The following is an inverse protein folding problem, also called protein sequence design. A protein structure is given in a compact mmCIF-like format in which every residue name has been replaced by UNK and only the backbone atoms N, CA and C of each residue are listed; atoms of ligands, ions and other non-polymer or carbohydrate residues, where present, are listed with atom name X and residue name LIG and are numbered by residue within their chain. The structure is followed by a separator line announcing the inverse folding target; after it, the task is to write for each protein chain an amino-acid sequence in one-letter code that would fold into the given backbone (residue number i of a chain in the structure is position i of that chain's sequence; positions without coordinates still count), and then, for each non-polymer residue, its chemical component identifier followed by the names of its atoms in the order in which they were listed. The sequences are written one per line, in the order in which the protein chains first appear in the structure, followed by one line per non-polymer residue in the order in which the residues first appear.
data_IF_030351035072
#
_entry.id   IF_030351035072
#
_cell.length_a   1.000
_cell.length_b   1.000
_cell.length_c   1.000
_cell.angle_alpha   90.00
_cell.angle_beta   90.00
_cell.angle_gamma   90.00
#
_symmetry.space_group_name_H-M   'P 1'
#
loop_
_entity.id
_entity.type
_entity.pdbx_description
1 polymer ?
#
# COMPACT_ATOMS: atom_id res chain seq x y z
N UNK A 1 51.55 -73.20 35.42
CA UNK A 1 52.61 -72.33 36.40
C UNK A 1 52.63 -71.70 36.72
N UNK A 2 52.27 -71.25 38.36
CA UNK A 2 52.85 -70.19 39.12
C UNK A 2 52.81 -68.67 38.54
N UNK A 3 52.33 -67.58 38.79
CA UNK A 3 51.71 -67.43 40.57
C UNK A 3 52.00 -65.91 40.79
N UNK A 4 50.38 -65.56 41.42
CA UNK A 4 50.91 -64.40 42.31
C UNK A 4 50.88 -63.07 42.07
N UNK A 5 49.87 -62.09 42.04
CA UNK A 5 49.95 -61.52 43.31
C UNK A 5 50.57 -60.37 43.50
N UNK A 6 50.42 -59.09 43.49
CA UNK A 6 50.63 -58.36 44.39
C UNK A 6 49.62 -56.85 44.06
N UNK A 7 48.55 -56.55 45.36
CA UNK A 7 48.18 -55.48 46.19
C UNK A 7 48.84 -53.99 46.20
N UNK A 8 48.22 -53.50 46.14
CA UNK A 8 48.20 -52.21 46.86
C UNK A 8 47.60 -50.94 45.95
N UNK A 9 46.43 -50.52 46.42
CA UNK A 9 45.53 -49.63 47.09
C UNK A 9 46.37 -47.98 47.28
N UNK A 10 45.19 -46.74 47.20
CA UNK A 10 45.06 -45.80 47.71
C UNK A 10 45.89 -44.55 47.37
N UNK A 11 44.77 -43.73 46.31
CA UNK A 11 44.58 -42.91 46.60
C UNK A 11 43.32 -41.50 45.47
N UNK A 12 42.34 -41.64 46.77
CA UNK A 12 41.07 -40.91 45.99
C UNK A 12 41.48 -39.33 45.58
N UNK A 13 41.27 -38.69 44.47
CA UNK A 13 41.41 -37.55 44.62
C UNK A 13 40.02 -37.01 43.60
N UNK A 14 39.16 -36.30 44.67
CA UNK A 14 37.31 -35.89 44.14
C UNK A 14 38.26 -34.37 43.71
N UNK A 15 37.96 -34.57 41.99
CA UNK A 15 37.77 -33.30 41.43
C UNK A 15 36.54 -32.99 41.24
N UNK A 16 36.37 -31.59 41.77
CA UNK A 16 34.93 -30.84 41.91
C UNK A 16 34.92 -30.30 40.45
N UNK A 17 34.33 -31.16 39.91
CA UNK A 17 34.00 -30.61 38.52
C UNK A 17 32.78 -29.03 38.55
N UNK A 18 33.22 -28.34 39.14
CA UNK A 18 32.30 -26.76 38.45
C UNK A 18 31.51 -26.93 37.09
N UNK A 19 30.35 -27.32 37.07
CA UNK A 19 29.11 -27.00 36.31
C UNK A 19 29.04 -25.72 35.90
N UNK A 20 30.17 -24.77 35.33
CA UNK A 20 29.84 -23.59 34.92
C UNK A 20 27.99 -24.09 33.78
N UNK A 21 27.24 -23.81 34.72
CA UNK A 21 26.19 -23.72 33.53
C UNK A 21 26.19 -22.25 32.91
N UNK A 22 26.98 -22.27 31.64
CA UNK A 22 26.36 -21.47 30.97
C UNK A 22 25.03 -21.32 30.60
N UNK A 23 24.05 -20.64 31.01
CA UNK A 23 22.72 -20.09 30.35
C UNK A 23 23.16 -19.53 28.73
N UNK A 24 23.16 -20.80 27.86
CA UNK A 24 22.85 -20.53 26.68
C UNK A 24 21.64 -19.91 26.24
N UNK A 25 21.82 -18.32 26.09
CA UNK A 25 21.03 -17.70 25.74
C UNK A 25 20.39 -18.15 24.29
N UNK A 26 19.21 -18.68 23.96
CA UNK A 26 18.48 -19.04 23.01
C UNK A 26 18.70 -18.01 21.94
N UNK A 27 19.84 -17.97 21.37
CA UNK A 27 19.53 -17.09 20.13
C UNK A 27 17.39 -16.78 19.46
N UNK A 28 17.24 -15.92 19.56
CA UNK A 28 15.50 -15.33 19.36
C UNK A 28 15.87 -16.24 17.75
N UNK A 29 14.76 -16.60 17.79
CA UNK A 29 14.48 -17.50 16.61
C UNK A 29 14.11 -16.61 15.70
N UNK A 30 14.60 -16.17 14.31
CA UNK A 30 14.34 -15.61 13.49
C UNK A 30 12.95 -15.63 13.24
N UNK A 31 12.10 -14.45 13.06
CA UNK A 31 10.73 -14.37 12.69
C UNK A 31 10.83 -14.05 11.07
N UNK A 32 9.46 -14.21 9.99
CA UNK A 32 9.25 -13.82 8.79
C UNK A 32 8.14 -13.65 8.95
N UNK A 33 7.31 -12.07 8.65
CA UNK A 33 6.39 -11.71 8.48
C UNK A 33 6.31 -11.59 6.75
N UNK A 34 4.64 -11.94 6.34
CA UNK A 34 4.08 -11.41 5.21
C UNK A 34 3.70 -9.91 5.09
N UNK A 35 3.59 -8.90 4.43
CA UNK A 35 3.35 -8.17 4.35
C UNK A 35 2.21 -8.17 2.86
N UNK A 36 1.45 -7.88 2.44
CA UNK A 36 0.25 -8.27 1.51
C UNK A 36 -0.13 -6.34 1.14
N UNK A 37 0.56 -5.54 0.32
CA UNK A 37 0.21 -4.66 -0.42
C UNK A 37 -0.24 -4.15 -1.24
N UNK A 38 -0.68 -3.20 -2.00
CA UNK A 38 -0.86 -2.59 -3.18
C UNK A 38 0.15 -2.30 -4.06
N UNK A 39 0.20 -2.29 -5.40
CA UNK A 39 1.35 -2.43 -6.29
C UNK A 39 2.17 -0.76 -6.28
N UNK A 40 1.95 0.69 -6.06
CA UNK A 40 2.20 1.37 -6.02
C UNK A 40 4.00 1.84 -4.60
N UNK A 41 3.52 0.45 -3.58
CA UNK A 41 4.53 0.70 -2.55
C UNK A 41 5.61 0.11 -2.58
N UNK A 42 5.99 -0.85 -3.35
CA UNK A 42 6.91 -1.87 -3.72
C UNK A 42 8.27 -1.47 -3.89
N UNK A 43 8.83 0.03 -3.99
CA UNK A 43 9.82 0.99 -3.82
C UNK A 43 10.06 1.35 -2.49
N UNK A 44 9.03 2.19 -1.84
CA UNK A 44 8.94 2.37 -0.34
C UNK A 44 9.24 1.02 0.49
N UNK A 45 8.36 -0.48 0.54
CA UNK A 45 8.74 -1.54 1.40
C UNK A 45 10.41 -1.62 1.17
N UNK A 46 10.80 -1.88 -0.01
CA UNK A 46 12.12 -2.23 0.37
C UNK A 46 13.07 -1.69 1.17
N UNK A 47 13.05 0.11 0.88
CA UNK A 47 13.93 0.50 2.11
C UNK A 47 13.49 0.56 3.47
N UNK A 48 12.26 0.72 3.44
CA UNK A 48 11.37 0.94 5.55
C UNK A 48 11.82 -0.97 5.58
N UNK A 49 11.31 -1.71 5.08
CA UNK A 49 11.68 -3.30 5.87
C UNK A 49 13.09 -3.07 6.06
N UNK A 50 14.37 -2.84 5.40
CA UNK A 50 15.54 -2.90 5.80
C UNK A 50 15.62 -1.96 6.75
N UNK A 51 14.86 -1.13 7.47
CA UNK A 51 15.17 -0.21 8.13
C UNK A 51 14.39 -0.75 9.28
N UNK A 52 13.01 -0.98 9.06
CA UNK A 52 12.54 -1.84 10.37
C UNK A 52 13.22 -2.87 11.06
N UNK A 53 14.00 -3.78 10.11
CA UNK A 53 14.55 -5.55 10.11
C UNK A 53 15.94 -4.73 10.95
N UNK A 54 16.62 -3.54 11.15
CA UNK A 54 17.52 -3.24 11.84
C UNK A 54 16.97 -2.63 12.93
N UNK A 55 16.28 -1.78 13.33
CA UNK A 55 15.11 -0.96 13.96
C UNK A 55 15.38 -2.62 15.31
N UNK A 56 14.50 -3.35 14.38
CA UNK A 56 13.60 -4.66 15.54
C UNK A 56 14.83 -5.41 16.29
N UNK A 57 15.82 -5.90 15.23
CA UNK A 57 17.06 -6.30 15.83
C UNK A 57 18.13 -5.62 16.99
N UNK A 58 17.94 -4.06 16.92
CA UNK A 58 18.69 -3.35 17.77
C UNK A 58 18.21 -3.31 19.16
N UNK A 59 16.65 -3.68 19.23
CA UNK A 59 15.74 -3.10 20.19
C UNK A 59 15.39 -5.00 20.73
N UNK A 60 15.34 -5.99 20.19
CA UNK A 60 15.25 -7.25 20.60
C UNK A 60 16.15 -8.65 20.44
N UNK A 61 17.17 -8.12 19.71
CA UNK A 61 17.88 -9.13 19.25
C UNK A 61 17.68 -10.31 18.18
N UNK A 62 16.38 -10.17 18.00
CA UNK A 62 15.70 -10.94 17.30
C UNK A 62 16.03 -10.59 15.96
N UNK A 63 16.37 -11.35 14.89
CA UNK A 63 16.46 -11.28 13.39
C UNK A 63 14.73 -11.08 12.66
N UNK A 64 14.33 -10.36 11.49
CA UNK A 64 13.27 -10.51 11.27
C UNK A 64 13.22 -9.94 9.79
N UNK A 65 12.39 -10.77 8.70
CA UNK A 65 12.70 -10.86 7.13
C UNK A 65 11.40 -10.84 7.04
N UNK A 66 11.15 -9.76 6.04
CA UNK A 66 9.73 -9.07 5.98
C UNK A 66 9.55 -9.78 3.83
N UNK A 67 9.04 -10.36 4.06
CA UNK A 67 8.23 -10.96 2.87
C UNK A 67 7.20 -10.17 1.94
N UNK A 68 6.97 -9.91 0.92
CA UNK A 68 6.19 -8.74 0.07
C UNK A 68 5.05 -9.55 -0.83
N UNK A 69 3.95 -9.86 -0.72
CA UNK A 69 2.98 -9.67 -1.94
C UNK A 69 2.57 -7.97 -2.76
N UNK A 70 2.49 -8.09 -3.83
CA UNK A 70 2.01 -7.10 -4.15
C UNK A 70 1.09 -7.24 -5.44
N UNK A 71 0.26 -5.91 -5.58
CA UNK A 71 -0.74 -6.23 -6.33
C UNK A 71 -2.29 -5.31 -6.22
N UNK A 72 -3.58 -5.39 -7.37
CA UNK A 72 -4.47 -4.57 -7.25
C UNK A 72 -4.69 -5.07 -5.73
N UNK A 73 -4.95 -3.65 -4.87
CA UNK A 73 -5.52 -3.75 -3.39
C UNK A 73 -6.70 -4.33 -3.56
N UNK A 74 -7.81 -4.42 -4.06
CA UNK A 74 -8.91 -5.35 -4.04
C UNK A 74 -8.88 -6.52 -4.02
N UNK A 75 -8.10 -6.82 -5.35
CA UNK A 75 -7.30 -8.57 -5.25
C UNK A 75 -6.16 -9.20 -4.23
N UNK A 76 -5.36 -7.76 -3.27
CA UNK A 76 -4.66 -8.42 -2.60
C UNK A 76 -5.60 -8.92 -0.89
N UNK A 77 -6.70 -7.98 -0.75
CA UNK A 77 -7.64 -8.18 0.06
C UNK A 77 -8.09 -9.42 -0.10
N UNK A 78 -8.68 -10.28 -1.51
CA UNK A 78 -9.41 -10.90 -1.73
C UNK A 78 -8.55 -12.23 -1.48
N UNK A 79 -7.14 -11.87 -1.78
CA UNK A 79 -6.63 -13.11 -1.69
C UNK A 79 -5.96 -13.69 -0.19
N UNK A 80 -6.07 -12.50 0.54
CA UNK A 80 -6.11 -12.71 2.18
C UNK A 80 -7.17 -13.63 2.98
N UNK A 81 -8.55 -13.26 2.53
CA UNK A 81 -9.80 -14.07 2.47
C UNK A 81 -9.77 -15.24 2.33
N UNK A 82 -9.05 -15.38 0.98
CA UNK A 82 -8.74 -16.93 0.55
C UNK A 82 -8.21 -17.61 1.03
N UNK A 83 -7.37 -17.20 2.10
CA UNK A 83 -6.44 -17.89 2.93
C UNK A 83 -5.23 -17.45 2.24
N UNK A 84 -4.54 -16.76 1.95
CA UNK A 84 -3.48 -16.38 1.97
C UNK A 84 -2.80 -15.48 3.79
N UNK A 85 -1.61 -15.97 3.80
CA UNK A 85 -1.36 -16.14 5.83
C UNK A 85 -0.60 -15.07 5.45
N UNK A 86 -1.39 -13.70 5.63
CA UNK A 86 -0.29 -12.35 5.87
C UNK A 86 -0.42 -12.34 7.06
N UNK A 87 0.30 -11.48 7.81
CA UNK A 87 0.48 -10.94 9.08
C UNK A 87 0.36 -9.47 9.28
N UNK A 88 0.35 -8.94 7.80
CA UNK A 88 -0.02 -7.85 7.84
C UNK A 88 -0.48 -6.99 6.46
N UNK A 89 -1.60 -5.98 6.33
CA UNK A 89 -2.80 -5.97 5.52
C UNK A 89 -1.88 -4.50 5.08
N UNK A 90 -1.30 -3.89 3.77
CA UNK A 90 -1.01 -2.27 3.89
C UNK A 90 -1.63 -2.27 2.36
N UNK A 91 -3.27 -1.63 2.48
CA UNK A 91 -4.19 -1.58 1.61
C UNK A 91 -4.42 -0.19 0.89
N UNK A 92 -4.51 0.13 -0.42
CA UNK A 92 -4.71 1.13 -0.85
C UNK A 92 -6.08 1.99 -0.37
N UNK A 93 -6.88 1.68 0.32
CA UNK A 93 -7.75 2.18 0.90
C UNK A 93 -8.77 1.54 2.11
N UNK A 94 -9.51 1.90 2.89
CA UNK A 94 -10.12 1.33 4.18
C UNK A 94 -10.92 0.73 3.74
N UNK A 95 -11.91 0.48 2.39
CA UNK A 95 -12.90 -0.25 1.85
C UNK A 95 -12.65 -1.75 1.84
N UNK A 96 -11.06 -1.51 1.13
CA UNK A 96 -10.34 -3.02 0.89
C UNK A 96 -10.35 -3.48 2.11
N UNK A 97 -9.76 -2.99 3.31
CA UNK A 97 -9.12 -3.31 4.74
C UNK A 97 -10.64 -3.94 5.27
N UNK A 98 -12.12 -3.01 5.39
CA UNK A 98 -12.80 -3.70 5.69
C UNK A 98 -13.78 -4.91 5.11
N UNK A 99 -13.36 -4.85 4.14
CA UNK A 99 -13.41 -6.60 3.56
C UNK A 99 -12.80 -7.82 4.82
N UNK A 100 -11.54 -7.57 4.81
CA UNK A 100 -11.15 -8.16 5.64
C UNK A 100 -11.66 -8.98 6.77
N UNK A 101 -12.83 -8.01 7.58
CA UNK A 101 -13.63 -7.69 8.69
C UNK A 101 -14.93 -8.70 8.15
N UNK A 102 -15.30 -7.48 7.08
CA UNK A 102 -16.82 -8.38 6.43
C UNK A 102 -16.78 -10.05 5.61
N UNK A 103 -15.79 -10.14 5.66
CA UNK A 103 -15.99 -11.75 4.60
C UNK A 103 -14.70 -12.54 5.27
N UNK A 104 -15.48 -12.82 6.62
CA UNK A 104 -14.59 -14.15 7.74
C UNK A 104 -13.65 -13.21 8.91
N UNK A 105 -14.11 -12.35 9.07
CA UNK A 105 -13.46 -11.82 10.78
C UNK A 105 -11.75 -12.01 11.24
N UNK A 106 -11.19 -11.61 9.59
CA UNK A 106 -9.73 -11.96 10.28
C UNK A 106 -9.12 -10.77 10.55
N UNK A 107 -9.73 -9.61 10.91
CA UNK A 107 -9.74 -8.42 11.59
C UNK A 107 -10.92 -7.87 12.52
N UNK A 108 -10.85 -7.20 13.79
CA UNK A 108 -11.88 -6.66 14.33
C UNK A 108 -12.29 -5.46 13.16
N UNK A 109 -13.88 -5.21 13.89
CA UNK A 109 -14.12 -4.31 12.67
C UNK A 109 -13.61 -2.73 12.94
N UNK A 110 -13.05 -2.68 14.56
CA UNK A 110 -12.59 -1.39 14.99
C UNK A 110 -10.87 -1.25 15.03
N UNK A 111 -10.41 -2.03 13.86
CA UNK A 111 -9.00 -1.92 13.32
C UNK A 111 -8.46 -0.27 13.06
N UNK A 112 -8.85 0.84 12.54
CA UNK A 112 -9.21 1.82 12.29
C UNK A 112 -8.18 2.68 13.78
N UNK A 113 -9.14 2.24 14.62
CA UNK A 113 -8.59 3.07 15.79
C UNK A 113 -7.30 2.44 16.38
N UNK A 114 -7.13 1.41 15.93
CA UNK A 114 -5.25 0.91 16.47
C UNK A 114 -4.32 1.49 16.45
N UNK A 115 -3.96 2.62 15.02
CA UNK A 115 -2.93 3.36 15.15
C UNK A 115 -3.23 4.98 14.75
N UNK A 116 -2.81 5.72 14.67
CA UNK A 116 -2.44 6.89 14.36
C UNK A 116 -3.52 7.50 13.32
N UNK A 117 -4.20 8.56 12.71
CA UNK A 117 -5.12 8.72 11.64
C UNK A 117 -5.87 7.99 11.05
N UNK A 118 -6.42 7.07 11.78
CA UNK A 118 -7.56 5.95 11.29
C UNK A 118 -6.20 4.84 10.33
N UNK A 119 -5.60 4.31 10.87
CA UNK A 119 -4.80 3.86 10.47
C UNK A 119 -3.60 4.07 9.07
N UNK A 120 -3.89 5.49 9.00
CA UNK A 120 -3.16 5.71 7.52
C UNK A 120 -2.06 6.52 8.19
N UNK A 121 -0.93 5.63 7.83
CA UNK A 121 0.27 6.24 8.38
C UNK A 121 1.23 7.38 7.20
N UNK A 122 0.60 7.58 6.00
CA UNK A 122 0.62 8.70 4.97
C UNK A 122 -0.11 8.33 4.17
N UNK A 123 -0.23 9.63 3.43
CA UNK A 123 -1.45 9.86 2.25
C UNK A 123 -0.59 9.96 0.83
N UNK A 124 -1.50 9.94 -0.01
CA UNK A 124 -1.18 10.22 -1.48
C UNK A 124 -2.22 10.97 -2.34
N UNK A 125 -2.09 11.22 -3.58
CA UNK A 125 -3.18 11.70 -4.88
C UNK A 125 -2.84 10.92 -6.19
N UNK A 126 -3.85 11.83 -6.66
CA UNK A 126 -4.41 11.08 -8.39
C UNK A 126 -3.47 12.95 -9.08
N UNK A 127 -2.67 11.89 -9.73
CA UNK A 127 -2.35 13.47 -10.96
C UNK A 127 -2.48 12.87 -12.28
N UNK A 128 -2.66 13.68 -12.94
CA UNK A 128 -2.65 13.23 -14.25
C UNK A 128 -0.90 13.13 -15.18
N UNK A 129 -0.53 11.42 -15.59
CA UNK A 129 0.69 11.65 -16.21
C UNK A 129 0.32 11.43 -17.75
N UNK A 130 1.46 12.70 -18.15
CA UNK A 130 0.98 12.60 -19.60
C UNK A 130 2.34 12.36 -20.55
N UNK A 131 2.46 12.17 -21.61
CA UNK A 131 3.74 12.25 -22.79
C UNK A 131 4.21 13.93 -22.67
N UNK A 132 5.96 13.32 -22.88
CA UNK A 132 6.60 14.16 -22.44
C UNK A 132 6.52 15.75 -23.48
N UNK A 133 6.65 16.45 -22.79
CA UNK A 133 5.96 18.25 -23.66
C UNK A 133 4.19 18.45 -24.40
N UNK A 134 3.81 16.92 -23.34
CA UNK A 134 2.23 17.12 -23.50
C UNK A 134 1.59 17.36 -24.48
N UNK A 135 1.87 16.86 -25.82
CA UNK A 135 1.58 16.83 -27.04
C UNK A 135 -0.35 17.21 -27.18
N UNK A 136 -0.78 16.59 -26.07
CA UNK A 136 -2.53 16.65 -26.30
C UNK A 136 -2.55 17.60 -25.48
N UNK A 137 -1.78 18.60 -25.17
CA UNK A 137 -2.47 19.97 -24.23
C UNK A 137 -3.59 19.73 -22.97
N UNK A 138 -3.28 18.51 -22.18
CA UNK A 138 -4.06 18.25 -21.18
C UNK A 138 -3.36 19.17 -20.17
N UNK A 139 -4.45 19.55 -19.43
CA UNK A 139 -4.61 20.75 -18.26
C UNK A 139 -5.32 20.15 -17.08
N UNK A 140 -6.69 19.48 -17.37
CA UNK A 140 -7.09 19.02 -16.11
C UNK A 140 -8.34 18.23 -16.46
N UNK A 141 -9.02 17.37 -15.71
CA UNK A 141 -9.85 16.56 -15.76
C UNK A 141 -10.95 16.62 -17.14
N UNK A 142 -11.34 18.06 -17.72
CA UNK A 142 -12.16 18.29 -18.75
C UNK A 142 -11.41 17.74 -20.36
N UNK A 143 -10.35 17.76 -20.31
CA UNK A 143 -9.38 16.90 -21.36
C UNK A 143 -9.26 15.68 -21.46
N UNK A 144 -9.48 15.24 -20.53
CA UNK A 144 -10.10 13.82 -20.53
C UNK A 144 -11.43 13.03 -21.19
N UNK A 145 -11.87 13.76 -21.56
CA UNK A 145 -13.71 13.36 -22.72
C UNK A 145 -13.21 13.76 -23.58
N UNK A 146 -12.55 14.25 -24.30
CA UNK A 146 -12.55 14.23 -25.63
C UNK A 146 -11.64 13.12 -26.48
N UNK A 147 -12.58 13.75 -27.41
CA UNK A 147 -12.36 11.84 -28.68
C UNK A 147 -11.43 11.34 -29.31
N UNK A 148 -10.66 12.42 -28.77
CA UNK A 148 -8.46 12.36 -29.41
C UNK A 148 -7.46 11.99 -28.54
N UNK A 149 -8.52 11.83 -27.19
CA UNK A 149 -7.54 11.66 -26.06
C UNK A 149 -7.79 10.39 -25.61
N UNK A 150 -6.55 9.41 -25.55
CA UNK A 150 -7.19 7.65 -24.86
C UNK A 150 -6.27 8.12 -23.32
N UNK A 151 -7.31 7.66 -22.53
CA UNK A 151 -6.81 7.63 -20.78
C UNK A 151 -6.52 5.94 -20.33
N UNK A 152 -5.87 5.81 -19.78
CA UNK A 152 -5.06 4.46 -19.11
C UNK A 152 -5.50 4.78 -17.92
N UNK A 153 -6.22 3.92 -17.08
CA UNK A 153 -6.47 3.60 -15.56
C UNK A 153 -6.45 1.81 -15.34
N UNK A 154 -6.42 1.66 -14.32
CA UNK A 154 -7.03 0.27 -14.03
C UNK A 154 -8.08 0.05 -13.50
N UNK A 155 -8.38 -0.93 -13.34
CA UNK A 155 -10.20 -1.41 -13.01
C UNK A 155 -10.07 -1.27 -12.21
N UNK A 156 -11.46 -0.51 -11.58
CA UNK A 156 -11.63 -0.16 -9.75
C UNK A 156 -12.66 -1.46 -9.32
N UNK A 157 -12.82 -2.41 -10.39
CA UNK A 157 -12.93 -4.05 -9.40
C UNK A 157 -11.76 -4.60 -9.13
N UNK A 158 -10.62 -4.42 -9.19
CA UNK A 158 -9.44 -5.37 -8.57
C UNK A 158 -8.35 -3.93 -8.37
N UNK A 159 -8.57 -2.66 -8.65
CA UNK A 159 -7.22 -1.79 -8.20
C UNK A 159 -7.97 -0.95 -7.44
N UNK A 160 -7.63 -0.41 -5.86
CA UNK A 160 -8.05 0.59 -5.37
C UNK A 160 -7.41 1.94 -5.64
N UNK A 161 -6.45 2.04 -6.41
CA UNK A 161 -6.20 3.26 -7.45
C UNK A 161 -6.57 3.68 -8.34
N UNK A 162 -7.63 2.54 -8.82
CA UNK A 162 -8.71 3.17 -10.01
C UNK A 162 -9.85 3.45 -9.17
N UNK A 163 -10.31 3.50 -7.71
CA UNK A 163 -11.32 3.86 -7.22
C UNK A 163 -11.37 4.97 -6.68
N UNK A 164 -9.89 5.16 -6.59
CA UNK A 164 -9.55 6.39 -6.00
C UNK A 164 -9.28 7.35 -7.56
N UNK A 165 -9.05 6.88 -8.74
CA UNK A 165 -9.26 7.72 -9.89
C UNK A 165 -10.94 8.26 -10.18
N UNK A 166 -11.52 7.34 -10.26
CA UNK A 166 -12.97 7.34 -10.53
C UNK A 166 -13.82 8.15 -9.67
N UNK A 167 -13.09 8.25 -8.15
CA UNK A 167 -14.19 9.05 -7.38
C UNK A 167 -13.21 10.17 -7.17
N UNK A 168 -12.10 10.59 -7.89
CA UNK A 168 -11.55 11.88 -7.88
C UNK A 168 -12.35 12.67 -9.09
N UNK A 169 -12.48 11.99 -10.43
CA UNK A 169 -12.56 12.36 -11.95
C UNK A 169 -14.07 12.42 -11.30
N UNK A 170 -15.17 11.50 -10.76
CA UNK A 170 -16.47 11.74 -10.46
C UNK A 170 -16.94 13.42 -9.17
N UNK A 171 -15.96 13.41 -8.68
CA UNK A 171 -16.19 14.83 -7.67
C UNK A 171 -15.74 15.90 -8.68
N UNK A 172 -14.85 16.24 -9.33
CA UNK A 172 -14.45 17.16 -10.16
C UNK A 172 -15.44 17.63 -11.23
N UNK A 173 -16.24 15.97 -11.79
CA UNK A 173 -17.14 16.43 -12.42
C UNK A 173 -19.04 17.15 -11.82
N UNK A 174 -18.98 16.23 -10.71
CA UNK A 174 -20.32 17.04 -9.88
C UNK A 174 -19.90 18.76 -9.45
N UNK A 175 -18.70 18.45 -8.95
CA UNK A 175 -19.02 20.19 -8.64
C UNK A 175 -18.90 21.08 -9.71
N UNK A 176 -17.94 20.82 -11.03
CA UNK A 176 -18.01 21.54 -11.91
C UNK A 176 -19.79 21.74 -12.63
N UNK A 177 -20.08 20.76 -12.76
CA UNK A 177 -21.16 20.86 -14.00
C UNK A 177 -22.38 20.36 -13.32
N UNK A 178 -22.74 19.90 -12.08
CA UNK A 178 -23.64 20.16 -10.73
C UNK A 178 -24.54 18.98 -10.76
N UNK A 179 -24.14 18.73 -9.78
CA UNK A 179 -24.65 17.11 -9.95
C UNK A 179 -24.53 15.58 -9.89
N UNK A 180 -24.84 14.38 -9.42
CA UNK A 180 -24.39 13.07 -9.61
C UNK A 180 -25.04 12.51 -11.09
N UNK A 181 -25.96 12.99 -11.54
CA UNK A 181 -26.08 12.66 -12.94
C UNK A 181 -25.37 13.30 -14.27
N UNK A 182 -25.10 14.16 -13.84
CA UNK A 182 -23.66 15.46 -14.67
C UNK A 182 -22.02 14.26 -14.21
N UNK A 183 -22.14 13.89 -13.00
CA UNK A 183 -20.94 13.65 -12.57
C UNK A 183 -20.59 12.30 -13.56
N UNK A 184 -22.15 11.24 -13.88
CA UNK A 184 -22.27 9.95 -14.63
C UNK A 184 -21.88 10.34 -15.66
N UNK A 185 -22.18 11.37 -16.76
CA UNK A 185 -22.26 11.27 -17.80
C UNK A 185 -20.95 11.39 -17.96
N UNK A 186 -19.77 12.68 -17.56
CA UNK A 186 -18.82 12.55 -17.29
C UNK A 186 -17.49 11.66 -17.31
N UNK A 187 -18.11 10.95 -16.40
CA UNK A 187 -16.81 9.81 -15.82
C UNK A 187 -17.27 8.42 -17.35
N UNK A 188 -18.60 8.43 -18.12
CA UNK A 188 -19.15 7.58 -19.02
C UNK A 188 -17.93 8.05 -20.04
N UNK A 189 -18.23 8.83 -19.99
CA UNK A 189 -17.35 9.76 -21.15
C UNK A 189 -15.82 9.56 -21.11
N UNK A 190 -15.29 9.93 -20.18
CA UNK A 190 -13.87 9.21 -19.97
C UNK A 190 -13.35 7.84 -20.12
N UNK A 191 -14.13 7.14 -19.68
CA UNK A 191 -14.27 5.44 -19.12
C UNK A 191 -14.48 4.94 -21.07
N UNK A 192 -15.28 5.67 -21.69
CA UNK A 192 -15.36 5.66 -23.20
C UNK A 192 -13.93 6.06 -24.21
N UNK A 193 -12.83 6.50 -23.39
CA UNK A 193 -11.56 6.47 -24.01
C UNK A 193 -10.76 6.16 -23.54
N UNK A 194 -11.61 4.62 -22.50
CA UNK A 194 -10.27 4.13 -21.85
C UNK A 194 -10.02 2.47 -22.76
N UNK A 195 -8.76 2.56 -23.26
CA UNK A 195 -8.68 1.34 -24.44
C UNK A 195 -8.44 -0.21 -23.29
N UNK A 196 -7.99 0.20 -22.34
CA UNK A 196 -7.92 -0.94 -21.74
C UNK A 196 -7.82 -0.64 -20.29
N UNK A 197 -8.21 -2.30 -19.23
CA UNK A 197 -8.17 -1.83 -18.01
C UNK A 197 -7.73 -2.87 -17.30
N UNK A 198 -6.21 -2.49 -16.86
CA UNK A 198 -5.30 -3.55 -16.24
C UNK A 198 -5.66 -3.62 -14.81
N UNK A 199 -5.61 -4.85 -14.23
CA UNK A 199 -5.57 -5.12 -13.11
C UNK A 199 -4.99 -4.92 -11.57
N UNK A 200 -4.15 -3.66 -12.14
CA UNK A 200 -3.88 -2.94 -11.00
C UNK A 200 -2.81 -1.62 -11.17
N UNK A 201 -2.39 -0.60 -10.57
CA UNK A 201 -1.44 0.62 -10.98
C UNK A 201 -0.25 0.31 -11.91
N UNK A 202 0.24 -1.05 -11.51
CA UNK A 202 1.77 -1.40 -11.96
C UNK A 202 1.34 -1.93 -13.33
N UNK A 203 0.55 -2.50 -13.71
CA UNK A 203 -0.45 -2.95 -14.97
C UNK A 203 -0.32 -1.49 -16.27
N UNK A 204 -1.05 -0.65 -15.57
CA UNK A 204 -1.55 0.51 -16.31
C UNK A 204 0.22 1.20 -16.18
N UNK A 205 1.31 1.32 -15.48
CA UNK A 205 2.05 2.25 -15.46
C UNK A 205 2.93 1.77 -16.84
N UNK A 206 2.77 0.07 -16.80
CA UNK A 206 3.53 -0.60 -18.43
C UNK A 206 3.01 -0.43 -19.20
N UNK A 207 1.79 -0.17 -19.05
CA UNK A 207 0.69 -0.01 -20.52
C UNK A 207 0.80 1.31 -20.91
N UNK A 208 1.19 2.38 -20.46
CA UNK A 208 1.54 3.45 -20.57
C UNK A 208 2.88 3.68 -20.40
N UNK A 209 4.30 3.82 -20.11
CA UNK A 209 4.90 4.01 -20.06
C UNK A 209 5.79 2.71 -21.33
N UNK A 210 5.59 1.63 -21.35
CA UNK A 210 6.46 0.75 -21.78
C UNK A 210 5.88 0.25 -23.03
N UNK A 211 4.54 0.29 -22.84
CA UNK A 211 3.75 -0.43 -24.38
C UNK A 211 3.83 1.11 -25.18
N UNK A 212 3.44 1.91 -24.86
CA UNK A 212 3.30 3.50 -25.18
C UNK A 212 1.95 3.69 -25.60
N UNK A 213 1.01 2.82 -25.25
CA UNK A 213 -0.02 3.18 -25.15
C UNK A 213 -0.61 4.38 -24.30
N UNK A 214 -1.83 4.92 -24.72
CA UNK A 214 -2.56 5.74 -24.19
C UNK A 214 -1.77 7.40 -24.05
N UNK A 215 -3.14 8.45 -23.96
CA UNK A 215 -2.11 10.06 -23.72
C UNK A 215 -1.86 10.54 -22.87
N UNK A 216 -2.85 9.99 -21.85
CA UNK A 216 -2.75 10.19 -20.25
C UNK A 216 -2.83 8.85 -19.63
N UNK A 217 -2.34 9.16 -17.94
CA UNK A 217 -2.32 8.29 -17.33
C UNK A 217 -2.82 8.82 -15.50
N UNK A 218 -4.16 7.95 -15.94
CA UNK A 218 -4.20 8.05 -13.98
C UNK A 218 -3.50 7.73 -13.27
N UNK A 219 -3.13 8.71 -12.27
CA UNK A 219 -1.31 7.85 -11.41
C UNK A 219 -1.83 8.42 -9.84
N UNK A 220 -0.97 7.72 -9.49
CA UNK A 220 -0.84 7.86 -7.65
C UNK A 220 0.57 9.26 -8.27
N UNK A 221 0.60 9.80 -7.54
CA UNK A 221 1.95 11.23 -6.96
C UNK A 221 2.76 10.64 -7.13
N UNK A 222 3.16 9.06 -6.53
CA UNK A 222 4.24 8.62 -6.40
C UNK A 222 4.59 8.32 -7.24
N UNK A 223 3.74 7.28 -7.57
CA UNK A 223 4.00 6.54 -9.27
C UNK A 223 4.31 7.37 -10.36
N UNK A 224 4.18 8.87 -10.24
CA UNK A 224 4.63 9.34 -11.79
C UNK A 224 5.79 10.50 -11.49
N UNK A 225 6.52 10.47 -10.10
CA UNK A 225 7.81 10.78 -9.91
C UNK A 225 8.66 9.57 -10.31
N UNK A 226 8.23 8.31 -9.88
CA UNK A 226 9.27 7.24 -10.84
C UNK A 226 8.79 6.90 -11.70
N UNK A 227 7.97 7.32 -12.41
CA UNK A 227 8.24 7.41 -13.85
C UNK A 227 8.99 8.14 -14.74
N UNK A 228 8.43 9.64 -13.59
CA UNK A 228 9.55 10.27 -14.22
C UNK A 228 11.21 9.92 -14.40
N UNK A 229 11.71 9.67 -13.25
CA UNK A 229 12.85 8.92 -12.93
C UNK A 229 13.34 7.94 -13.67
N UNK A 230 12.32 7.29 -14.14
CA UNK A 230 12.65 6.18 -14.58
C UNK A 230 13.14 5.83 -16.45
N UNK A 231 11.84 7.06 -16.90
CA UNK A 231 12.07 7.49 -18.06
C UNK A 231 12.20 8.37 -18.61
N UNK A 232 12.38 9.77 -17.68
CA UNK A 232 12.73 10.71 -18.08
C UNK A 232 12.13 11.60 -18.90
N UNK A 233 12.88 11.93 -20.17
CA UNK A 233 11.99 13.12 -20.90
C UNK A 233 10.78 12.42 -21.70
N UNK A 234 10.58 10.97 -21.54
CA UNK A 234 9.20 10.42 -21.94
C UNK A 234 7.75 10.85 -21.42
N UNK A 235 8.37 10.97 -20.17
CA UNK A 235 7.18 11.49 -19.30
C UNK A 235 7.32 12.44 -18.70
N UNK A 236 5.78 13.43 -18.19
CA UNK A 236 5.36 14.27 -17.93
C UNK A 236 4.01 14.14 -16.92
N UNK A 237 4.05 14.96 -15.44
CA UNK A 237 2.89 15.04 -14.99
C UNK A 237 2.07 15.96 -14.86
N UNK A 238 0.55 16.02 -14.24
CA UNK A 238 0.32 17.48 -14.17
C UNK A 238 -0.97 17.40 -12.79
N UNK A 239 -0.79 18.28 -11.60
CA UNK A 239 -1.36 18.52 -11.12
C UNK A 239 -3.01 18.64 -11.37
N UNK A 240 -3.97 18.29 -11.24
CA UNK A 240 -5.59 18.31 -11.95
C UNK A 240 -5.53 19.66 -10.43
N UNK A 241 -6.77 20.44 -11.04
CA UNK A 241 -7.53 21.75 -10.65
C UNK A 241 -8.41 21.04 -8.93
N UNK A 242 -8.94 19.86 -9.31
CA UNK A 242 -9.35 19.31 -7.88
C UNK A 242 -8.74 18.01 -7.86
N UNK A 243 -8.67 16.76 -6.56
CA UNK A 243 -7.82 15.88 -6.71
C UNK A 243 -8.58 15.14 -5.24
N UNK A 244 -8.83 14.05 -5.22
CA UNK A 244 -9.29 13.25 -3.78
C UNK A 244 -7.66 12.97 -3.26
N UNK A 245 -8.03 13.35 -1.86
CA UNK A 245 -6.81 13.25 -0.56
C UNK A 245 -7.21 11.31 -0.77
N UNK A 246 -5.95 10.89 -1.10
CA UNK A 246 -5.92 9.25 -1.02
C UNK A 246 -5.10 8.75 0.30
N UNK A 247 -5.75 7.99 1.22
CA UNK A 247 -5.89 7.26 2.27
C UNK A 247 -5.41 5.92 2.61
N UNK A 248 -4.56 5.43 2.34
CA UNK A 248 -4.13 4.11 2.51
C UNK A 248 -3.70 3.50 3.34
N UNK A 249 -4.46 2.21 4.03
CA UNK A 249 -4.85 1.94 5.16
C UNK A 249 -3.98 0.77 5.63
N UNK A 250 -3.31 0.71 6.84
CA UNK A 250 -2.70 -0.46 7.27
C UNK A 250 -3.23 -1.24 8.29
N UNK A 251 -3.47 -2.41 8.50
CA UNK A 251 -3.66 -3.17 9.45
C UNK A 251 -3.11 -4.46 9.87
N UNK A 252 -3.55 -5.22 10.93
CA UNK A 252 -2.70 -6.49 11.47
C UNK A 252 -3.43 -7.60 10.70
N UNK A 253 -2.95 -8.19 10.36
CA UNK A 253 -4.42 -9.88 10.13
C UNK A 253 -4.35 -10.39 11.03
N UNK A 254 -5.42 -10.32 12.43
CA UNK A 254 -5.14 -11.03 13.83
C UNK A 254 -5.42 -12.22 13.88
N UNK A 255 -6.50 -13.04 13.16
CA UNK A 255 -6.35 -14.06 12.96
C UNK A 255 -5.11 -15.15 12.74
N UNK A 256 -4.08 -14.81 11.44
CA UNK A 256 -3.26 -15.11 11.23
C UNK A 256 -1.66 -15.03 12.24
N UNK A 257 -1.44 -13.45 12.39
CA UNK A 257 -0.09 -13.17 13.73
C UNK A 257 -0.75 -14.23 14.87
N UNK A 258 -2.28 -14.34 15.43
CA UNK A 258 -2.39 -15.52 16.58
C UNK A 258 -2.00 -16.61 16.27
N UNK A 259 -2.07 -17.04 15.18
CA UNK A 259 -2.16 -18.41 14.22
C UNK A 259 -0.39 -18.65 15.09
N UNK A 260 0.00 -17.87 13.93
CA UNK A 260 1.56 -18.01 13.92
C UNK A 260 3.04 -17.02 14.52
N UNK A 261 1.73 -16.82 15.94
CA UNK A 261 2.99 -15.90 17.16
C UNK A 261 3.56 -14.69 16.66
N UNK A 262 3.08 -14.28 15.74
CA UNK A 262 4.17 -12.95 15.24
C UNK A 262 3.49 -11.42 15.69
N UNK A 263 1.95 -11.63 16.34
CA UNK A 263 1.26 -10.50 16.72
C UNK A 263 2.49 -9.32 17.29
N UNK A 264 3.39 -9.70 18.13
CA UNK A 264 4.00 -8.79 18.37
C UNK A 264 5.42 -7.60 17.54
N UNK A 265 5.79 -8.21 16.83
CA UNK A 265 6.80 -7.92 15.92
C UNK A 265 5.40 -7.13 14.60
N UNK A 266 4.60 -8.01 13.84
CA UNK A 266 3.51 -7.27 13.11
C UNK A 266 3.26 -5.93 13.62
N UNK A 267 2.70 -5.75 14.71
CA UNK A 267 1.86 -5.11 15.59
C UNK A 267 3.02 -3.71 15.44
N UNK A 268 4.61 -3.78 15.96
CA UNK A 268 5.70 -2.97 16.08
C UNK A 268 6.22 -2.90 14.57
N UNK A 269 6.20 -3.56 13.86
CA UNK A 269 6.21 -3.30 12.19
C UNK A 269 5.29 -1.89 11.91
N UNK A 270 4.00 -2.39 12.29
CA UNK A 270 3.11 -0.74 11.37
C UNK A 270 3.46 0.05 12.51
N UNK A 271 3.75 0.12 13.48
CA UNK A 271 3.91 1.49 14.67
C UNK A 271 5.21 2.10 14.48
N UNK A 272 5.92 1.59 13.82
CA UNK A 272 7.59 1.80 13.01
C UNK A 272 7.22 3.11 11.89
N UNK A 273 5.76 2.77 11.20
CA UNK A 273 5.60 3.75 9.80
C UNK A 273 5.10 5.16 10.51
N UNK A 274 4.82 5.09 11.78
CA UNK A 274 4.73 6.62 12.60
C UNK A 274 6.20 7.23 13.12
N UNK A 275 7.03 6.57 13.22
CA UNK A 275 8.24 7.45 13.61
C UNK A 275 9.06 7.92 12.53
N UNK A 276 9.61 8.87 12.89
CA UNK A 276 10.79 9.87 12.31
C UNK A 276 11.49 9.38 11.43
N UNK A 277 11.95 8.37 11.37
CA UNK A 277 12.90 7.70 10.31
C UNK A 277 11.59 7.11 9.40
N UNK A 278 11.18 6.57 9.87
CA UNK A 278 9.88 5.62 8.45
C UNK A 278 9.24 7.21 7.92
N UNK A 279 8.63 8.36 8.97
CA UNK A 279 8.27 9.34 8.03
C UNK A 279 9.21 9.68 7.12
N UNK A 280 9.99 9.73 7.49
CA UNK A 280 11.27 10.31 6.05
C UNK A 280 11.60 9.51 5.01
N UNK A 281 11.23 8.47 5.07
CA UNK A 281 11.27 7.54 4.25
C UNK A 281 10.42 7.35 3.20
N UNK A 282 9.04 7.66 4.13
CA UNK A 282 7.88 7.73 3.34
C UNK A 282 8.06 8.94 2.19
N UNK A 283 8.41 10.33 2.78
CA UNK A 283 8.77 11.27 2.04
C UNK A 283 9.69 11.52 0.94
N UNK A 284 10.85 10.17 1.01
CA UNK A 284 11.58 10.05 0.13
C UNK A 284 11.15 9.30 -1.13
N UNK A 285 9.85 8.30 -1.01
CA UNK A 285 9.35 7.44 -1.61
C UNK A 285 8.50 8.56 -2.21
N UNK A 286 7.93 9.48 -2.32
CA UNK A 286 6.89 10.40 -2.61
C UNK A 286 5.86 10.22 -2.14
N UNK A 287 5.50 9.47 -1.38
CA UNK A 287 4.61 9.59 0.02
C UNK A 287 4.14 10.80 0.57
N UNK A 288 3.26 11.57 0.58
CA UNK A 288 2.60 12.32 1.72
C UNK A 288 2.83 12.11 3.68
N UNK A 289 4.16 12.44 4.01
CA UNK A 289 3.86 12.31 5.23
C UNK A 289 3.24 12.81 6.49
N UNK A 290 2.91 12.36 7.44
CA UNK A 290 1.74 12.73 8.46
C UNK A 290 2.75 13.79 9.48
N UNK A 291 4.54 13.54 9.69
CA UNK A 291 4.89 14.12 10.24
C UNK A 291 5.66 15.76 10.15
N UNK A 292 5.23 16.44 10.75
CA UNK A 292 5.22 17.88 10.24
C UNK A 292 6.76 18.21 9.85
N UNK A 293 8.04 17.61 10.23
CA UNK A 293 9.19 17.45 9.87
C UNK A 293 9.29 16.96 8.69
N UNK A 294 9.02 16.28 8.53
CA UNK A 294 8.97 15.02 7.15
C UNK A 294 8.28 16.04 6.21
N UNK A 295 6.97 16.64 6.11
CA UNK A 295 6.34 17.46 5.94
C UNK A 295 7.19 18.80 4.81
N UNK A 296 7.56 19.26 6.21
CA UNK A 296 8.59 20.45 5.84
C UNK A 296 9.90 20.34 4.82
N UNK A 297 10.41 19.06 5.31
CA UNK A 297 11.42 18.79 4.76
C UNK A 297 11.31 18.24 2.84
N UNK A 298 9.83 17.80 2.48
CA UNK A 298 9.57 17.68 1.63
C UNK A 298 8.29 18.48 0.66
N UNK A 299 8.28 19.30 1.48
CA UNK A 299 7.53 20.21 0.84
C UNK A 299 7.14 20.77 -0.83
N UNK A 300 8.78 21.08 -0.72
CA UNK A 300 8.61 21.34 -2.19
C UNK A 300 8.78 20.58 -3.57
N UNK A 301 8.87 19.05 -3.14
CA UNK A 301 8.42 18.02 -3.82
C UNK A 301 7.07 17.81 -4.15
N UNK A 302 6.33 17.84 -2.64
CA UNK A 302 4.72 17.32 -2.57
C UNK A 302 4.43 18.88 -1.91
N UNK A 303 3.40 19.16 -2.89
CA UNK A 303 3.31 20.78 -3.13
C UNK A 303 1.97 20.80 -1.83
N UNK A 304 1.12 21.58 -1.41
CA UNK A 304 0.14 22.00 -1.15
C UNK A 304 -1.20 21.86 -2.19
N UNK A 305 -1.97 21.28 -1.68
CA UNK A 305 -3.31 20.82 -3.40
C UNK A 305 -4.50 21.04 -2.98
N UNK A 306 -5.16 21.22 -3.77
CA UNK A 306 -6.82 21.27 -3.50
C UNK A 306 -7.55 19.77 -3.51
N UNK A 307 -7.65 19.11 -1.97
CA UNK A 307 -7.85 17.83 -2.22
C UNK A 307 -9.57 18.05 -1.30
N UNK A 308 -9.91 17.07 -1.71
CA UNK A 308 -11.01 16.73 -0.60
C UNK A 308 -11.12 15.14 -0.44
N UNK A 309 -11.64 14.94 1.09
CA UNK A 309 -12.17 13.65 1.44
C UNK A 309 -13.23 12.79 1.34
N UNK A 310 -12.59 11.59 1.23
CA UNK A 310 -13.76 10.33 0.70
C UNK A 310 -15.20 10.60 1.98
N UNK A 311 -14.86 11.19 2.90
CA UNK A 311 -15.97 11.38 4.28
C UNK A 311 -16.75 12.34 3.88
N UNK A 312 -15.96 14.05 3.32
CA UNK A 312 -16.68 15.25 2.69
C UNK A 312 -17.50 14.54 1.45
N UNK A 313 -16.91 14.22 0.40
CA UNK A 313 -17.63 13.63 -0.72
C UNK A 313 -18.42 12.60 -0.96
N UNK A 314 -18.31 11.74 -0.51
CA UNK A 314 -18.89 10.12 -0.24
C UNK A 314 -19.75 9.75 0.84
N UNK A 315 -19.62 10.26 1.67
CA UNK A 315 -19.84 10.35 3.12
C UNK A 315 -19.17 8.88 3.63
N UNK A 316 -18.35 8.56 3.30
CA UNK A 316 -16.92 7.72 3.44
C UNK A 316 -16.90 6.32 2.16
N UNK A 317 -16.58 5.15 2.46
CA UNK A 317 -16.05 4.23 1.44
C UNK A 317 -16.94 3.32 1.42
N UNK A 318 -17.97 2.78 2.48
CA UNK A 318 -19.10 2.39 2.71
C UNK A 318 -19.93 2.68 1.56
N UNK A 319 -20.26 4.13 1.88
CA UNK A 319 -21.43 4.46 1.25
C UNK A 319 -20.71 4.70 -0.51
N UNK A 320 -19.45 4.43 -0.69
CA UNK A 320 -19.03 5.29 -2.04
C UNK A 320 -18.97 3.59 -2.54
N UNK A 321 -19.10 2.75 -1.70
CA UNK A 321 -18.80 1.36 -2.39
C UNK A 321 -19.98 0.75 -2.73
N UNK A 322 -21.07 1.07 -2.18
CA UNK A 322 -22.34 0.59 -1.84
C UNK A 322 -23.03 1.18 -3.42
N UNK A 323 -22.26 2.67 -3.76
CA UNK A 323 -23.03 3.18 -5.02
C UNK A 323 -22.18 3.01 -6.46
N UNK A 324 -21.39 3.13 -6.24
CA UNK A 324 -20.31 2.76 -6.99
C UNK A 324 -19.30 1.40 -8.10
N UNK A 325 -19.85 0.50 -6.44
CA UNK A 325 -18.68 -0.76 -7.37
C UNK A 325 -18.95 -2.04 -7.00
N UNK A 326 -20.21 -2.01 -6.24
CA UNK A 326 -20.71 -3.44 -6.04
C UNK A 326 -21.31 -3.87 -7.47
N UNK A 327 -21.45 -4.84 -7.33
CA UNK A 327 -21.99 -5.84 -8.63
C UNK A 327 -23.56 -5.29 -8.74
N UNK A 328 -23.33 -4.69 -9.90
CA UNK A 328 -24.67 -3.95 -10.73
C UNK A 328 -24.29 -2.02 -10.48
N UNK A 329 -23.33 -1.98 -9.38
CA UNK A 329 -23.14 -0.37 -9.16
C UNK A 329 -23.18 0.62 -10.41
N UNK A 330 -23.00 1.76 -10.07
CA UNK A 330 -22.87 3.21 -10.97
C UNK A 330 -21.36 2.82 -11.81
N UNK A 331 -20.30 2.51 -11.76
CA UNK A 331 -19.50 1.47 -12.36
C UNK A 331 -19.59 0.77 -13.70
N UNK A 332 -20.43 0.00 -13.13
CA UNK A 332 -20.97 -1.35 -14.29
C UNK A 332 -21.53 -0.85 -14.97
N UNK A 333 -22.51 0.35 -14.78
CA UNK A 333 -23.59 0.62 -15.64
C UNK A 333 -22.98 1.38 -16.70
N UNK A 334 -21.80 2.13 -16.33
CA UNK A 334 -21.10 3.38 -17.35
C UNK A 334 -20.15 2.30 -18.04
N UNK A 335 -19.49 1.21 -17.33
CA UNK A 335 -18.41 -0.03 -18.24
C UNK A 335 -19.21 -0.85 -18.73
N UNK A 336 -19.98 -0.73 -19.55
CA UNK A 336 -20.86 -1.97 -20.69
C UNK A 336 -19.48 -2.44 -21.63
N UNK A 337 -18.83 -3.04 -21.65
CA UNK A 337 -17.99 -4.06 -22.07
C UNK A 337 -18.86 -4.07 -23.50
N UNK A 338 -18.57 -3.58 -24.92
CA UNK A 338 -18.70 -3.29 -26.15
C UNK A 338 -17.93 -4.33 -26.80
#
# INVERSE_FOLDING_TARGET
MNTRRHFNSQLLAVAALAASGGTALAQPNAVTLLNVSYDPTRELYVEYNAAFARHWKARTGQDVSIRMSHGGSGRQARSIIDGLEADVATLALAGDTDALHTNGGWIPKDWQKRLPHNSTPYTSTIVLVVRAGNPKNIRDWDDLIRPDVKVITPNPKTSGGARWNYLAAWEFAKRKYGGDAKAQEFVKKLYENVPVLDTGARGSSVTFAQRNQGDVFLSWENEAYLLEKEFGSKVDFIYPSLSILAEPAVTVVDRNVDRKGTRAVAQAYLEYLYTEEAQDIIGKHFYRPRSEKAQAKYARQLPKLNLFTIEEAFGGWDQAAKVHFVDGGTFDQIYTKK
#
